data_IF_927605365798
#
_entry.id   IF_927605365798
#
_cell.length_a   1.000
_cell.length_b   1.000
_cell.length_c   1.000
_cell.angle_alpha   90.00
_cell.angle_beta   90.00
_cell.angle_gamma   90.00
#
_symmetry.space_group_name_H-M   'P 1'
#
loop_
_entity.id
_entity.type
_entity.pdbx_description
1 polymer ?
#
# COMPACT_ATOMS: atom_id res chain seq x y z
N UNK A 1 -16.73 -8.00 -1.86
CA UNK A 1 -15.28 -8.61 -2.03
C UNK A 1 -14.36 -8.47 -0.24
N UNK A 2 -13.47 -9.24 0.14
CA UNK A 2 -12.27 -8.51 0.32
C UNK A 2 -10.88 -9.13 0.31
N UNK A 3 -10.24 -8.66 0.63
CA UNK A 3 -8.69 -8.48 0.27
C UNK A 3 -8.06 -9.62 0.43
N UNK A 4 -7.45 -10.03 -0.25
CA UNK A 4 -6.73 -11.67 -0.22
C UNK A 4 -5.47 -11.54 0.08
N UNK A 5 -4.58 -10.41 0.02
CA UNK A 5 -3.40 -10.11 0.86
C UNK A 5 -2.88 -9.60 -0.79
N UNK A 6 -1.18 -9.69 -1.14
CA UNK A 6 -0.64 -9.09 -2.15
C UNK A 6 -0.17 -9.71 -3.05
N UNK A 7 -0.09 -9.36 -4.56
CA UNK A 7 0.26 -10.18 -5.40
C UNK A 7 1.83 -9.82 -5.43
N UNK A 8 2.56 -10.55 -4.89
CA UNK A 8 3.91 -10.43 -4.90
C UNK A 8 4.59 -10.82 -5.61
N UNK A 9 4.41 -12.33 -6.60
CA UNK A 9 4.56 -13.11 -7.42
C UNK A 9 4.48 -11.87 -8.52
N UNK A 10 3.68 -11.46 -8.81
CA UNK A 10 3.12 -10.28 -10.10
C UNK A 10 3.86 -8.74 -9.80
N UNK A 11 4.25 -8.73 -8.36
CA UNK A 11 5.83 -7.54 -8.26
C UNK A 11 6.99 -7.71 -8.25
N UNK A 12 7.41 -9.04 -7.94
CA UNK A 12 9.27 -9.74 -8.56
C UNK A 12 8.68 -9.53 -9.50
N UNK A 13 7.71 -10.24 -10.52
CA UNK A 13 7.88 -10.12 -12.04
C UNK A 13 8.34 -8.71 -12.82
N UNK A 14 7.61 -7.58 -12.31
CA UNK A 14 7.96 -6.66 -12.53
C UNK A 14 9.50 -5.50 -11.92
N UNK A 15 10.08 -6.71 -11.64
CA UNK A 15 11.46 -5.68 -10.83
C UNK A 15 11.59 -5.67 -9.54
N UNK A 16 10.52 -5.20 -8.98
CA UNK A 16 10.46 -5.04 -7.38
C UNK A 16 12.07 -5.68 -6.50
N UNK A 17 12.27 -4.94 -5.91
CA UNK A 17 13.38 -5.62 -5.19
C UNK A 17 13.39 -5.95 -3.61
N UNK A 18 13.75 -6.72 -2.79
CA UNK A 18 13.30 -7.04 -1.50
C UNK A 18 12.70 -6.10 -0.62
N UNK A 19 13.55 -4.44 -0.86
CA UNK A 19 13.26 -3.03 0.13
C UNK A 19 12.01 -2.97 -0.68
N UNK A 20 11.43 -2.80 -1.71
CA UNK A 20 9.94 -2.49 -2.04
C UNK A 20 9.51 -3.41 -2.01
N UNK A 21 9.37 -4.59 -1.87
CA UNK A 21 8.56 -5.89 -1.35
C UNK A 21 8.18 -5.92 -0.24
N UNK A 22 8.69 -5.46 0.86
CA UNK A 22 9.17 -5.41 2.27
C UNK A 22 7.88 -3.55 2.69
N UNK A 23 8.58 -3.08 1.61
CA UNK A 23 7.37 -1.76 2.01
C UNK A 23 6.01 -1.55 1.36
N UNK A 24 6.25 -2.82 0.36
CA UNK A 24 4.10 -2.93 -0.08
C UNK A 24 3.55 -4.28 1.09
N UNK A 25 4.34 -4.73 1.77
CA UNK A 25 4.22 -5.65 2.73
C UNK A 25 3.39 -4.91 4.01
N UNK A 26 4.61 -3.88 4.38
CA UNK A 26 4.21 -2.82 5.11
C UNK A 26 2.63 -1.62 5.04
N UNK A 27 2.92 -1.63 3.95
CA UNK A 27 1.40 -0.97 3.42
C UNK A 27 0.12 -1.41 3.97
N UNK A 28 -0.16 -2.55 3.16
CA UNK A 28 -1.05 -3.38 3.05
C UNK A 28 -1.47 -4.12 5.14
N UNK A 29 -0.30 -4.15 5.63
CA UNK A 29 -1.00 -4.37 6.65
C UNK A 29 -1.34 -2.77 7.38
N UNK A 30 -0.86 -1.88 7.16
CA UNK A 30 -1.40 0.15 7.73
C UNK A 30 -2.82 0.45 7.22
N UNK A 31 -3.47 -0.60 5.84
CA UNK A 31 -4.37 -0.39 5.10
C UNK A 31 -5.69 -0.88 5.95
N UNK A 32 -5.12 -2.34 6.12
CA UNK A 32 -6.10 -3.88 6.62
C UNK A 32 -5.92 -4.45 7.82
N UNK A 33 -5.09 -3.16 8.67
CA UNK A 33 -4.62 -4.64 10.00
C UNK A 33 -4.40 -3.89 11.17
N UNK A 34 -3.97 -2.44 11.14
CA UNK A 34 -3.75 -1.65 12.17
C UNK A 34 -5.15 -0.97 12.70
N UNK A 35 -6.24 -1.07 12.04
CA UNK A 35 -7.43 -0.51 12.55
C UNK A 35 -7.84 1.12 12.36
N UNK A 36 -6.64 1.96 11.58
CA UNK A 36 -6.65 3.03 11.41
C UNK A 36 -7.79 3.61 10.13
N UNK A 37 -8.32 4.45 10.48
CA UNK A 37 -8.95 5.58 9.42
C UNK A 37 -8.12 6.16 8.20
N UNK A 38 -8.51 6.04 7.24
CA UNK A 38 -8.11 6.27 5.70
C UNK A 38 -7.50 7.47 5.77
N UNK A 39 -7.05 8.47 6.66
CA UNK A 39 -6.81 9.62 6.96
C UNK A 39 -4.99 9.36 7.44
N UNK A 40 -5.18 8.65 8.60
CA UNK A 40 -4.14 8.20 9.79
C UNK A 40 -3.36 7.03 8.47
N UNK A 41 -3.93 6.09 7.90
CA UNK A 41 -3.54 5.23 7.19
C UNK A 41 -2.84 6.02 5.66
N UNK A 42 -3.21 7.03 5.48
CA UNK A 42 -2.85 7.88 4.02
C UNK A 42 -1.08 8.41 4.74
N UNK A 43 -1.13 9.54 6.14
CA UNK A 43 0.18 10.00 7.16
C UNK A 43 0.73 8.71 7.09
N UNK A 44 0.81 7.60 7.54
CA UNK A 44 1.43 6.51 7.70
C UNK A 44 2.24 5.93 6.47
N UNK A 45 1.34 5.87 5.32
CA UNK A 45 2.15 5.48 3.97
C UNK A 45 2.96 6.46 3.48
N UNK A 46 2.48 7.82 3.59
CA UNK A 46 3.52 9.00 2.83
C UNK A 46 4.58 8.52 3.71
N UNK A 47 5.05 8.70 5.26
CA UNK A 47 6.61 8.31 6.35
C UNK A 47 7.03 6.92 5.89
N UNK A 48 6.03 6.14 5.45
CA UNK A 48 6.56 4.72 4.81
C UNK A 48 7.45 4.54 3.44
N UNK A 49 7.12 5.18 2.79
CA UNK A 49 7.14 5.47 1.14
C UNK A 49 8.87 5.60 1.15
N UNK A 50 9.44 4.80 -0.12
CA UNK A 50 11.31 4.88 -0.28
C UNK A 50 11.01 5.89 -0.93
N UNK A 51 12.63 6.08 -0.76
CA UNK A 51 13.07 6.99 -2.33
C UNK A 51 13.04 7.00 -3.25
N UNK A 52 12.16 5.64 -3.93
CA UNK A 52 12.37 5.04 -5.01
C UNK A 52 10.57 5.17 -5.21
N UNK A 53 9.54 5.77 -4.33
CA UNK A 53 8.49 6.26 -4.81
C UNK A 53 7.26 5.03 -5.05
N UNK A 54 7.77 4.07 -4.19
CA UNK A 54 7.45 2.25 -4.37
C UNK A 54 5.70 2.48 -3.90
N UNK A 55 5.21 3.63 -3.09
CA UNK A 55 3.95 3.49 -2.99
C UNK A 55 3.61 4.78 -3.35
N UNK A 56 3.89 6.07 -4.01
CA UNK A 56 3.27 6.32 -5.04
C UNK A 56 1.83 6.50 -5.90
N UNK A 57 1.78 5.58 -6.74
CA UNK A 57 0.59 4.91 -7.15
C UNK A 57 -0.55 4.68 -6.07
N UNK A 58 0.12 3.93 -4.93
CA UNK A 58 -0.82 3.80 -4.23
C UNK A 58 -1.71 4.93 -3.47
N UNK A 59 -0.51 5.72 -2.86
CA UNK A 59 -1.25 6.71 -1.95
C UNK A 59 -2.06 7.95 -3.37
N UNK A 60 -1.49 8.04 -4.23
CA UNK A 60 -2.21 8.88 -5.44
C UNK A 60 -3.72 7.90 -5.53
N UNK A 61 -3.98 6.77 -6.07
CA UNK A 61 -5.06 5.80 -5.70
C UNK A 61 -6.41 6.12 -4.55
N UNK A 62 -5.66 6.08 -3.18
CA UNK A 62 -5.94 6.31 -2.28
C UNK A 62 -6.63 7.78 -2.32
N UNK A 63 -6.08 9.03 -2.42
CA UNK A 63 -6.35 10.03 -2.51
C UNK A 63 -7.71 10.31 -3.21
N UNK A 64 -7.62 9.87 -4.46
CA UNK A 64 -8.77 10.01 -5.63
C UNK A 64 -9.74 9.24 -5.29
N UNK A 65 -10.04 7.91 -4.27
CA UNK A 65 -11.08 7.27 -4.56
C UNK A 65 -12.20 8.04 -3.98
N UNK A 66 -13.22 8.38 -4.78
CA UNK A 66 -14.88 8.67 -4.14
C UNK A 66 -15.29 7.94 -3.35
N UNK A 67 -15.18 6.52 -3.55
CA UNK A 67 -15.64 4.98 -3.19
C UNK A 67 -15.05 4.07 -2.14
N UNK A 68 -13.99 4.81 -1.73
CA UNK A 68 -13.01 4.22 -0.33
C UNK A 68 -12.00 3.00 -1.39
N UNK A 69 -11.51 2.03 -0.28
CA UNK A 69 -11.10 0.48 -0.87
C UNK A 69 -12.18 -0.29 -0.04
N UNK A 70 -11.82 -1.29 -0.64
CA UNK A 70 -12.64 -2.91 -0.12
C UNK A 70 -12.08 -2.75 1.52
N UNK A 71 -13.10 -3.26 2.31
CA UNK A 71 -12.66 -3.82 3.41
C UNK A 71 -13.73 -5.10 3.76
#
# INVERSE_FOLDING_TARGET
AAPRGINLEGLKRRGFDKEQLSVVKKAYRVLYRTGNRLEEALHELELLNDDKGTLDSLTMFLNNSDRGIVR
#
